data_IF_257234676056
#
_entry.id   IF_257234676056
#
_cell.length_a   1.000
_cell.length_b   1.000
_cell.length_c   1.000
_cell.angle_alpha   90.00
_cell.angle_beta   90.00
_cell.angle_gamma   90.00
#
_symmetry.space_group_name_H-M   'P 1'
#
loop_
_entity.id
_entity.type
_entity.pdbx_description
1 polymer ?
#
# COMPACT_ATOMS: atom_id res chain seq x y z
N UNK A 1 -23.91 19.16 -13.65
CA UNK A 1 -22.90 18.40 -13.38
C UNK A 1 -23.19 17.36 -12.85
N UNK A 2 -24.02 16.44 -12.75
CA UNK A 2 -24.84 15.28 -11.89
C UNK A 2 -24.77 14.12 -11.96
N UNK A 3 -23.95 13.74 -12.86
CA UNK A 3 -23.09 12.07 -12.82
C UNK A 3 -22.39 11.28 -12.37
N UNK A 4 -21.16 12.32 -12.19
CA UNK A 4 -19.78 11.36 -11.58
C UNK A 4 -19.77 11.32 -10.05
N UNK A 5 -20.62 12.14 -9.32
CA UNK A 5 -20.40 12.38 -7.86
C UNK A 5 -21.03 10.42 -7.11
N UNK A 6 -22.11 9.93 -7.63
CA UNK A 6 -23.05 9.24 -7.63
C UNK A 6 -22.43 7.63 -7.09
N UNK A 7 -21.01 7.94 -7.72
CA UNK A 7 -20.37 6.14 -7.86
C UNK A 7 -19.14 5.97 -6.86
N UNK A 8 -19.06 7.20 -6.35
CA UNK A 8 -18.44 7.31 -4.99
C UNK A 8 -19.32 6.62 -3.66
N UNK A 9 -20.47 7.07 -3.60
CA UNK A 9 -21.27 6.74 -2.31
C UNK A 9 -21.59 5.18 -2.98
N UNK A 10 -21.66 4.79 -3.86
CA UNK A 10 -21.86 3.30 -3.48
C UNK A 10 -20.42 2.38 -2.50
N UNK A 11 -19.42 3.03 -2.87
CA UNK A 11 -18.42 2.24 -2.20
C UNK A 11 -18.19 2.51 -0.19
N UNK A 12 -19.39 3.47 -0.16
CA UNK A 12 -19.35 3.82 1.23
C UNK A 12 -20.65 2.75 1.75
N UNK A 13 -21.72 2.20 1.03
CA UNK A 13 -23.41 1.90 1.49
C UNK A 13 -23.18 0.85 1.50
N UNK A 14 -21.86 -0.03 1.92
CA UNK A 14 -22.29 -1.60 2.66
C UNK A 14 -20.83 -1.85 3.42
N UNK A 15 -20.17 -0.97 4.11
CA UNK A 15 -19.09 -1.05 4.96
C UNK A 15 -18.29 0.46 5.55
N UNK A 16 -18.98 0.86 6.17
CA UNK A 16 -18.74 2.38 6.47
C UNK A 16 -17.51 3.07 7.01
N UNK A 17 -17.28 4.52 6.86
CA UNK A 17 -15.81 5.15 6.69
C UNK A 17 -14.97 4.17 7.58
N UNK A 18 -15.31 3.63 8.67
CA UNK A 18 -14.25 2.85 9.34
C UNK A 18 -13.47 1.85 8.63
N UNK A 19 -14.61 1.24 7.86
CA UNK A 19 -13.98 0.27 6.86
C UNK A 19 -13.23 0.17 6.31
N UNK A 20 -13.45 1.88 5.74
CA UNK A 20 -12.55 1.69 4.30
C UNK A 20 -11.58 2.61 5.08
N UNK A 21 -11.11 3.03 5.95
CA UNK A 21 -9.64 2.92 7.09
C UNK A 21 -9.14 1.80 7.53
N UNK A 22 -9.90 0.89 7.95
CA UNK A 22 -9.43 -0.42 8.26
C UNK A 22 -8.79 -0.82 7.21
N UNK A 23 -9.45 -1.31 5.71
CA UNK A 23 -8.11 -1.57 4.90
C UNK A 23 -7.36 -0.93 4.48
N UNK A 24 -7.27 0.32 4.73
CA UNK A 24 -5.90 0.59 4.45
C UNK A 24 -4.70 0.61 5.59
N UNK A 25 -5.09 0.68 6.65
CA UNK A 25 -4.59 -0.14 8.17
C UNK A 25 -3.89 -1.32 7.53
N UNK A 26 -4.86 -2.59 7.04
CA UNK A 26 -4.54 -3.80 6.59
C UNK A 26 -3.45 -3.84 5.32
N UNK A 27 -3.64 -2.90 4.54
CA UNK A 27 -2.68 -2.36 3.50
C UNK A 27 -1.14 -1.49 3.21
N UNK A 28 -1.11 -1.38 4.77
CA UNK A 28 -0.01 -1.00 5.65
C UNK A 28 -0.06 0.28 5.44
N UNK A 29 -1.14 1.15 5.39
CA UNK A 29 -1.06 2.60 5.03
C UNK A 29 -0.41 3.06 6.39
N UNK A 30 0.43 3.89 6.49
CA UNK A 30 0.52 4.91 7.76
C UNK A 30 -0.75 5.90 7.95
N UNK A 31 -1.08 6.89 9.08
CA UNK A 31 -1.90 7.45 9.34
C UNK A 31 -2.04 8.88 9.04
N UNK A 32 -0.82 9.37 8.16
CA UNK A 32 -0.59 10.27 6.87
C UNK A 32 -1.19 10.07 5.87
N UNK A 33 -0.99 8.74 5.08
CA UNK A 33 -1.48 8.34 4.02
C UNK A 33 -2.95 8.07 4.25
N UNK A 34 -3.18 7.43 5.19
CA UNK A 34 -4.91 7.26 5.59
C UNK A 34 -5.59 9.12 5.63
N UNK A 35 -4.90 10.05 6.27
CA UNK A 35 -5.28 11.45 6.35
C UNK A 35 -6.25 11.94 4.53
N UNK A 36 -4.57 11.59 4.18
CA UNK A 36 -4.55 12.60 2.31
C UNK A 36 -5.23 11.48 1.48
N UNK A 37 -5.83 10.52 1.90
CA UNK A 37 -6.72 9.77 1.32
C UNK A 37 -8.56 9.98 1.50
N UNK A 38 -8.51 10.09 3.04
CA UNK A 38 -9.66 10.57 3.19
C UNK A 38 -9.92 12.20 2.86
N UNK A 39 -9.17 12.74 2.82
CA UNK A 39 -9.33 14.06 2.01
C UNK A 39 -9.41 13.90 0.69
N UNK A 40 -8.48 12.57 -0.01
CA UNK A 40 -9.34 12.67 -1.61
C UNK A 40 -11.00 12.48 -1.76
N UNK A 41 -11.20 11.56 -1.12
CA UNK A 41 -12.53 11.07 -0.44
C UNK A 41 -13.32 12.15 -0.41
N UNK A 42 -13.49 12.70 0.86
CA UNK A 42 -14.25 14.00 0.84
C UNK A 42 -14.48 15.34 -0.24
N UNK A 43 -13.31 15.13 -0.81
CA UNK A 43 -13.19 15.81 -2.03
C UNK A 43 -14.00 15.59 -3.64
N UNK A 44 -14.10 14.42 -3.08
CA UNK A 44 -14.39 13.29 -4.91
C UNK A 44 -13.32 13.04 -5.67
N UNK A 45 -11.88 13.53 -5.34
CA UNK A 45 -11.04 13.54 -6.27
C UNK A 45 -10.56 12.19 -6.07
N UNK A 46 -10.90 11.06 -7.02
CA UNK A 46 -10.78 9.62 -7.15
C UNK A 46 -9.31 9.38 -7.75
N UNK A 47 -9.23 10.18 -8.41
CA UNK A 47 -7.44 9.93 -9.68
C UNK A 47 -6.03 10.42 -8.37
N UNK A 48 -6.68 11.03 -7.31
CA UNK A 48 -5.30 11.76 -6.13
C UNK A 48 -5.39 10.28 -5.41
N UNK A 49 -6.47 10.17 -4.71
CA UNK A 49 -7.03 8.76 -3.66
C UNK A 49 -6.13 7.27 -4.64
N UNK A 50 -6.02 7.35 -6.14
CA UNK A 50 -5.33 6.02 -6.69
C UNK A 50 -4.06 6.25 -6.73
N UNK A 51 -3.46 7.90 -7.11
CA UNK A 51 -2.18 8.39 -6.91
C UNK A 51 -1.58 7.84 -5.26
N UNK A 52 -2.55 8.62 -4.60
CA UNK A 52 -1.48 8.00 -3.08
C UNK A 52 -1.14 6.53 -2.75
N UNK A 53 -2.49 5.94 -3.27
CA UNK A 53 -2.45 4.14 -2.71
C UNK A 53 -1.56 3.60 -3.68
N UNK A 54 -1.27 3.75 -5.30
CA UNK A 54 -0.17 3.38 -5.83
C UNK A 54 1.34 3.92 -5.54
N UNK A 55 1.37 5.10 -4.71
CA UNK A 55 2.57 5.34 -4.12
C UNK A 55 3.00 4.46 -3.21
N UNK A 56 2.51 4.82 -2.10
CA UNK A 56 2.29 3.75 -1.11
C UNK A 56 2.72 1.91 -1.63
N UNK A 57 2.09 1.13 -2.84
CA UNK A 57 2.21 0.37 -2.91
C UNK A 57 3.69 0.05 -3.45
N UNK A 58 4.11 1.14 -4.35
CA UNK A 58 5.31 1.39 -4.91
C UNK A 58 6.23 1.03 -4.05
N UNK A 59 6.42 1.67 -2.43
CA UNK A 59 7.58 1.70 -1.24
C UNK A 59 6.84 0.13 -0.64
N UNK A 60 6.47 -0.35 -0.83
CA UNK A 60 6.12 -1.74 0.14
C UNK A 60 7.13 -2.43 -0.88
N UNK A 61 6.46 -2.54 -2.68
CA UNK A 61 7.66 -3.46 -3.70
C UNK A 61 9.07 -3.16 -2.99
N UNK A 62 9.78 -1.76 -3.45
CA UNK A 62 10.69 -1.55 -3.11
C UNK A 62 11.45 -1.89 -1.63
N UNK A 63 10.45 -1.84 -0.43
CA UNK A 63 11.04 -3.11 0.36
C UNK A 63 11.54 -4.03 0.12
N UNK A 64 10.25 -4.81 -0.57
CA UNK A 64 10.32 -6.43 -0.14
C UNK A 64 11.59 -6.58 -1.62
N UNK A 65 11.70 -5.96 -2.23
CA UNK A 65 13.09 -5.92 -3.74
C UNK A 65 14.37 -5.84 -2.67
N UNK A 66 14.15 -4.94 -1.80
CA UNK A 66 15.90 -4.87 -0.70
C UNK A 66 15.57 -5.90 0.01
N UNK A 67 14.50 -6.01 0.62
CA UNK A 67 14.73 -7.49 1.72
C UNK A 67 15.00 -8.63 0.86
N UNK A 68 14.79 -9.35 -0.24
CA UNK A 68 15.12 -10.01 -1.17
C UNK A 68 16.34 -10.32 -1.41
N UNK A 69 16.92 -8.94 -1.97
CA UNK A 69 18.55 -8.72 -2.19
C UNK A 69 19.07 -9.39 -1.34
N UNK A 70 18.95 -8.55 0.35
CA UNK A 70 19.63 -9.07 1.15
C UNK A 70 19.72 -11.00 1.58
N UNK A 71 18.32 -11.28 1.55
CA UNK A 71 18.21 -12.87 1.60
C UNK A 71 19.02 -13.58 0.32
N UNK A 72 19.30 -12.97 -0.86
CA UNK A 72 20.35 -13.54 -1.37
C UNK A 72 21.80 -13.88 -1.49
N UNK A 73 22.00 -12.55 -0.84
CA UNK A 73 23.34 -12.00 -0.15
C UNK A 73 23.41 -13.21 0.29
N UNK A 74 22.76 -13.08 1.89
CA UNK A 74 22.91 -14.01 3.15
C UNK A 74 23.37 -15.87 2.75
N UNK A 75 22.04 -15.78 1.54
CA UNK A 75 22.10 -17.39 0.83
C UNK A 75 23.69 -17.55 0.37
N UNK A 76 24.15 -16.92 -0.38
CA UNK A 76 25.29 -16.97 -0.81
C UNK A 76 26.20 -17.19 0.11
N UNK A 77 26.61 -16.19 0.58
CA UNK A 77 27.14 -16.07 2.40
C UNK A 77 27.27 -17.72 3.29
N UNK A 78 26.08 -18.32 3.00
CA UNK A 78 26.11 -19.29 3.86
C UNK A 78 26.72 -20.68 2.97
N UNK A 79 25.98 -20.62 1.84
CA UNK A 79 26.61 -21.47 0.36
C UNK A 79 28.10 -21.59 0.86
N UNK A 80 28.53 -20.05 0.39
CA UNK A 80 30.30 -20.23 0.50
C UNK A 80 30.96 -21.04 2.03
N UNK A 81 30.50 -20.60 3.03
CA UNK A 81 30.63 -21.20 4.59
C UNK A 81 30.47 -22.75 4.41
N UNK A 82 29.92 -23.30 4.00
CA UNK A 82 29.11 -24.42 3.63
C UNK A 82 30.12 -25.04 2.52
N UNK A 83 30.81 -24.91 1.90
CA UNK A 83 31.28 -25.20 0.96
C UNK A 83 33.57 -24.94 1.48
N UNK A 84 33.68 -24.53 2.23
CA UNK A 84 34.91 -24.39 3.04
C UNK A 84 35.05 -24.89 4.25
N UNK A 85 34.21 -25.61 4.87
CA UNK A 85 34.35 -26.42 6.23
C UNK A 85 34.66 -27.70 5.75
N UNK A 86 35.07 -28.14 4.71
CA UNK A 86 35.17 -29.47 4.38
C UNK A 86 36.46 -30.20 4.37
#
# INVERSE_FOLDING_TARGET
MDVKIKNLEKMTSYSGEEAVIQNMRDAGCSQDIIERCLACIAQGNKKGLLDLLNEHRESILSKVHEEEKQIDCLDYLVFQIGRCLC
#
